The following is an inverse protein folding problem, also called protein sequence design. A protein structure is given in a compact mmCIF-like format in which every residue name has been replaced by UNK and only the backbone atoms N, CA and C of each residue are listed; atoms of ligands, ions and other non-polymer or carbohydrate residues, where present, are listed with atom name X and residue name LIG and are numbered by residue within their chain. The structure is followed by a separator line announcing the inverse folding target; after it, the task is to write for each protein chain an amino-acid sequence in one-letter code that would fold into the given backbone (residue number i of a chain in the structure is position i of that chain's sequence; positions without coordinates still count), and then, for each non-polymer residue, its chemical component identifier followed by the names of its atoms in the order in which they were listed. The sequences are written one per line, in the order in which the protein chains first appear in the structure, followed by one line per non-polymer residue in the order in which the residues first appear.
data_IF_208795603002
#
_entry.id   IF_208795603002
#
_cell.length_a   1.000
_cell.length_b   1.000
_cell.length_c   1.000
_cell.angle_alpha   90.00
_cell.angle_beta   90.00
_cell.angle_gamma   90.00
#
_symmetry.space_group_name_H-M   'P 1'
#
loop_
_entity.id
_entity.type
_entity.pdbx_description
1 polymer ?
#
# COMPACT_ATOMS: atom_id res chain seq x y z
N UNK A 1 19.91 11.48 -23.37
CA UNK A 1 18.85 10.27 -23.43
C UNK A 1 18.11 11.13 -22.03
N UNK A 2 16.83 11.55 -22.63
CA UNK A 2 16.83 12.14 -21.23
C UNK A 2 16.12 11.21 -19.86
N UNK A 3 16.61 11.42 -18.76
CA UNK A 3 15.98 10.59 -17.65
C UNK A 3 14.65 11.36 -17.61
N UNK A 4 13.80 10.31 -17.74
CA UNK A 4 12.57 10.35 -17.65
C UNK A 4 11.92 10.85 -15.77
N UNK A 5 11.99 11.85 -15.42
CA UNK A 5 11.32 12.13 -14.32
C UNK A 5 10.23 11.95 -13.96
N UNK A 6 10.29 10.38 -13.22
CA UNK A 6 8.94 10.15 -12.71
C UNK A 6 8.66 10.62 -11.38
N UNK A 7 9.41 11.44 -10.84
CA UNK A 7 9.26 11.94 -9.52
C UNK A 7 8.54 13.29 -9.79
N UNK A 8 7.62 13.55 -10.67
CA UNK A 8 6.27 14.71 -9.91
C UNK A 8 4.89 14.48 -10.67
N UNK A 9 4.24 13.17 -10.57
CA UNK A 9 3.24 13.20 -10.58
C UNK A 9 2.50 14.25 -9.06
N UNK A 10 2.62 15.85 -9.25
CA UNK A 10 1.45 16.43 -8.61
C UNK A 10 0.35 15.94 -9.13
N UNK A 11 -0.71 15.67 -8.43
CA UNK A 11 -1.79 15.00 -8.44
C UNK A 11 -2.68 16.78 -8.06
N UNK A 12 -2.60 17.54 -9.48
CA UNK A 12 -2.87 18.94 -8.95
C UNK A 12 -5.15 18.46 -8.77
N UNK A 13 -5.35 19.07 -7.77
CA UNK A 13 -6.92 19.05 -7.17
C UNK A 13 -7.00 17.69 -6.20
N UNK A 14 -5.80 17.32 -6.21
CA UNK A 14 -6.13 15.94 -4.89
C UNK A 14 -6.47 16.71 -3.50
N UNK A 15 -7.64 16.53 -2.72
CA UNK A 15 -7.91 16.60 -1.75
C UNK A 15 -6.71 16.61 -0.34
N UNK A 16 -6.82 17.44 0.55
CA UNK A 16 -5.56 17.19 1.55
C UNK A 16 -5.71 15.77 1.97
N UNK A 17 -6.96 15.26 2.42
CA UNK A 17 -7.08 14.06 3.27
C UNK A 17 -6.10 12.95 2.39
N UNK A 18 -6.38 13.08 0.97
CA UNK A 18 -5.56 12.29 0.35
C UNK A 18 -4.10 12.57 0.08
N UNK A 19 -3.43 13.62 -0.12
CA UNK A 19 -2.43 13.65 0.34
C UNK A 19 -1.75 13.37 1.64
N UNK A 20 -2.69 13.50 2.58
CA UNK A 20 -1.97 13.11 3.93
C UNK A 20 -1.95 11.64 4.21
N UNK A 21 -2.95 10.85 3.63
CA UNK A 21 -3.01 9.21 3.52
C UNK A 21 -2.15 8.41 2.51
N UNK A 22 -1.56 9.47 1.74
CA UNK A 22 -0.44 8.88 0.53
C UNK A 22 0.68 9.34 0.71
N UNK A 23 0.80 10.31 2.06
CA UNK A 23 2.42 10.74 2.09
C UNK A 23 3.27 9.22 2.47
N UNK A 24 4.06 9.57 2.01
CA UNK A 24 5.54 8.43 1.65
C UNK A 24 5.29 6.92 1.46
N UNK A 25 3.75 6.74 0.29
CA UNK A 25 3.95 5.54 -0.08
C UNK A 25 4.37 5.56 -1.82
N UNK A 26 4.59 4.66 -2.26
CA UNK A 26 5.68 4.46 -3.76
C UNK A 26 5.13 5.08 -4.41
N UNK A 27 5.17 6.31 -5.57
CA UNK A 27 4.88 6.99 -6.66
C UNK A 27 3.63 6.09 -7.47
N UNK A 28 4.49 4.79 -7.95
CA UNK A 28 3.72 3.85 -8.83
C UNK A 28 2.53 3.48 -8.16
N UNK A 29 2.72 3.27 -7.14
CA UNK A 29 1.22 3.23 -6.04
C UNK A 29 0.56 4.29 -5.87
N UNK A 30 0.97 5.57 -5.75
CA UNK A 30 -0.11 7.03 -5.97
C UNK A 30 -0.68 7.15 -7.15
N UNK A 31 -0.04 6.53 -8.37
CA UNK A 31 -0.39 6.86 -9.54
C UNK A 31 -1.36 6.04 -9.84
N UNK A 32 -1.45 4.75 -8.89
CA UNK A 32 -2.58 3.54 -9.09
C UNK A 32 -3.85 3.97 -8.63
N UNK A 33 -3.65 5.03 -7.43
CA UNK A 33 -4.62 5.28 -6.52
C UNK A 33 -5.67 6.40 -7.25
N UNK A 34 -4.81 7.62 -8.06
CA UNK A 34 -5.94 8.15 -8.79
C UNK A 34 -6.42 7.61 -9.75
N UNK A 35 -5.94 6.76 -10.57
CA UNK A 35 -6.83 6.45 -11.21
C UNK A 35 -7.98 5.35 -10.92
N UNK A 36 -7.57 4.60 -9.80
CA UNK A 36 -8.56 3.93 -8.64
C UNK A 36 -9.37 4.61 -8.22
N UNK A 37 -8.93 6.08 -8.10
CA UNK A 37 -10.17 6.95 -6.82
C UNK A 37 -11.08 7.99 -8.49
N UNK A 38 -10.28 8.00 -9.90
CA UNK A 38 -11.09 8.60 -10.62
C UNK A 38 -12.12 7.84 -11.49
N UNK A 39 -12.14 6.41 -11.37
CA UNK A 39 -12.41 5.53 -12.52
C UNK A 39 -13.64 4.44 -11.77
N UNK A 40 -13.33 4.41 -10.28
CA UNK A 40 -13.28 2.96 -9.58
C UNK A 40 -15.09 2.67 -9.93
N UNK A 41 -15.97 2.48 -9.81
CA UNK A 41 -17.60 2.56 -10.23
C UNK A 41 -18.50 2.50 -8.67
N UNK A 42 -17.36 1.97 -7.89
CA UNK A 42 -18.23 2.20 -6.61
C UNK A 42 -17.26 3.16 -6.00
N UNK A 43 -17.74 4.53 -4.92
CA UNK A 43 -17.03 5.53 -4.46
C UNK A 43 -16.34 4.92 -3.35
N UNK A 44 -14.89 5.62 -3.50
CA UNK A 44 -13.73 4.68 -2.46
C UNK A 44 -13.12 5.52 -1.58
N UNK A 45 -12.36 5.23 -0.83
CA UNK A 45 -11.45 6.00 0.10
C UNK A 45 -10.32 5.37 0.22
N UNK A 46 -9.08 6.23 1.08
CA UNK A 46 -8.02 5.29 1.39
C UNK A 46 -8.39 5.26 2.93
N UNK A 47 -8.03 4.25 3.53
CA UNK A 47 -7.93 4.22 5.12
C UNK A 47 -7.27 4.24 5.47
N UNK A 48 -5.82 3.97 5.21
CA UNK A 48 -4.76 3.57 5.73
C UNK A 48 -3.25 3.84 4.27
N UNK A 49 -2.12 4.32 4.82
CA UNK A 49 -1.11 4.17 3.52
C UNK A 49 0.40 3.50 4.16
N UNK A 50 0.80 4.94 4.97
CA UNK A 50 2.29 4.17 5.42
C UNK A 50 1.80 4.21 6.89
N UNK A 51 2.43 2.82 7.37
CA UNK A 51 2.47 2.43 9.26
C UNK A 51 3.45 3.01 9.74
N UNK A 52 3.62 3.22 10.72
CA UNK A 52 4.86 3.25 11.56
C UNK A 52 5.03 2.05 11.82
N UNK A 53 6.24 1.95 12.41
CA UNK A 53 7.21 0.21 13.39
C UNK A 53 5.99 0.43 14.88
N UNK A 54 5.82 1.63 15.64
CA UNK A 54 4.92 1.45 16.89
C UNK A 54 2.69 1.35 16.57
N UNK A 55 2.67 1.77 15.48
CA UNK A 55 1.80 1.71 15.41
C UNK A 55 1.45 -0.41 14.88
N UNK A 56 2.64 -0.82 14.01
CA UNK A 56 2.05 -2.46 13.48
C UNK A 56 2.04 -2.86 14.56
N UNK A 57 3.01 -2.30 15.98
CA UNK A 57 3.20 -3.49 16.82
C UNK A 57 1.61 -3.03 17.80
N UNK A 58 1.93 -1.99 17.70
CA UNK A 58 0.34 -1.74 18.69
C UNK A 58 -1.19 -2.82 17.90
N UNK A 59 -0.75 -3.00 16.48
CA UNK A 59 -1.94 -3.89 15.74
C UNK A 59 -2.01 -5.28 15.97
N UNK A 60 -0.18 -5.91 15.69
CA UNK A 60 0.15 -6.88 16.39
C UNK A 60 0.39 -7.77 17.97
N UNK A 61 0.22 -6.73 18.79
CA UNK A 61 -1.01 -6.90 20.01
C UNK A 61 -1.92 -6.97 20.57
N UNK A 62 -2.86 -6.72 19.59
CA UNK A 62 -4.24 -7.12 19.42
C UNK A 62 -4.61 -8.44 19.02
N UNK A 63 -5.41 -9.03 20.32
CA UNK A 63 -6.07 -10.68 20.48
C UNK A 63 -4.41 -11.20 20.33
N UNK A 64 -3.56 -10.68 21.58
CA UNK A 64 -2.45 -11.91 21.72
C UNK A 64 -2.28 -11.06 23.07
N UNK A 65 -1.25 -10.01 23.53
CA UNK A 65 -1.04 -9.19 24.86
C UNK A 65 -2.19 -8.01 24.95
N UNK A 66 -2.78 -7.85 24.53
CA UNK A 66 -3.89 -7.02 24.34
C UNK A 66 -5.32 -7.62 23.84
N UNK A 67 -6.06 -6.95 24.66
CA UNK A 67 -7.96 -7.63 24.00
C UNK A 67 -8.46 -7.13 22.94
N UNK A 68 -8.83 -7.78 22.30
CA UNK A 68 -9.47 -7.41 20.59
C UNK A 68 -9.41 -9.17 20.14
N UNK A 69 -9.23 -8.31 18.31
CA UNK A 69 -9.27 -9.61 17.64
C UNK A 69 -7.88 -9.18 17.26
N UNK A 70 -7.30 -10.56 16.58
CA UNK A 70 -6.35 -10.61 15.52
C UNK A 70 -6.69 -9.37 14.42
N UNK A 71 -5.78 -8.64 14.18
CA UNK A 71 -5.39 -7.22 13.02
C UNK A 71 -4.47 -7.70 12.04
N UNK A 72 -3.17 -7.79 12.78
CA UNK A 72 -2.40 -8.17 11.11
C UNK A 72 -1.32 -10.06 12.19
N UNK A 73 -0.88 -10.42 11.09
CA UNK A 73 0.44 -11.36 11.49
C UNK A 73 1.71 -11.08 11.37
N UNK A 74 2.11 -9.76 11.15
CA UNK A 74 3.29 -9.24 10.87
C UNK A 74 3.58 -8.33 12.06
N UNK A 75 4.81 -8.88 12.79
CA UNK A 75 5.42 -8.36 14.22
C UNK A 75 5.97 -6.66 13.73
N UNK A 76 5.92 -6.49 12.81
CA UNK A 76 7.32 -5.00 11.85
C UNK A 76 8.61 -4.97 12.38
N UNK A 77 8.96 -5.99 12.48
CA UNK A 77 10.59 -6.09 13.12
C UNK A 77 10.89 -7.56 12.50
N UNK A 78 10.88 -8.49 12.92
CA UNK A 78 10.99 -9.81 12.09
C UNK A 78 10.43 -9.96 10.54
N UNK A 79 9.61 -9.27 10.68
CA UNK A 79 8.21 -9.81 9.20
C UNK A 79 7.89 -8.12 9.27
N UNK A 80 8.29 -7.44 7.98
CA UNK A 80 7.57 -6.54 7.45
C UNK A 80 6.79 -5.86 7.00
N UNK A 81 5.88 -5.35 7.54
CA UNK A 81 4.76 -4.90 6.71
C UNK A 81 4.57 -4.29 5.52
N UNK A 82 4.44 -4.26 3.94
CA UNK A 82 4.19 -4.19 2.99
C UNK A 82 4.25 -2.24 3.46
N UNK A 83 3.36 -2.07 4.54
CA UNK A 83 2.34 -0.85 5.03
C UNK A 83 3.67 0.19 5.25
N UNK A 84 4.33 -0.16 6.01
CA UNK A 84 5.54 0.57 7.03
C UNK A 84 7.22 0.97 5.95
N UNK A 85 7.96 1.72 5.89
CA UNK A 85 8.75 2.27 4.76
C UNK A 85 9.64 1.31 4.73
N UNK A 86 9.44 0.67 3.05
CA UNK A 86 10.73 -0.62 2.88
C UNK A 86 12.24 0.28 2.34
N UNK A 87 12.79 -0.40 1.72
CA UNK A 87 14.65 0.06 1.27
C UNK A 87 14.66 1.06 0.43
N UNK A 88 13.70 0.97 -0.61
CA UNK A 88 13.67 2.22 -0.96
C UNK A 88 12.74 3.65 -0.65
N UNK A 89 12.34 3.52 0.61
CA UNK A 89 12.26 4.92 1.26
C UNK A 89 10.53 5.30 1.13
N UNK A 90 10.04 4.22 0.67
CA UNK A 90 8.52 3.85 0.87
C UNK A 90 7.88 2.49 1.21
N UNK A 91 6.51 2.89 1.62
CA UNK A 91 5.50 2.58 1.97
C UNK A 91 5.26 1.73 0.43
N UNK A 92 4.81 0.40 0.37
CA UNK A 92 4.25 -0.59 -0.84
C UNK A 92 2.56 -1.04 -0.44
N UNK A 93 2.31 -0.36 0.43
CA UNK A 93 0.75 -1.19 0.44
C UNK A 93 -0.29 0.21 0.97
N UNK A 94 -2.00 -0.17 0.55
CA UNK A 94 -2.83 0.53 1.02
C UNK A 94 -3.93 0.09 1.24
N UNK A 95 -4.21 0.46 2.02
CA UNK A 95 -5.88 0.17 2.51
C UNK A 95 -7.22 0.81 2.12
N UNK A 96 -7.36 0.27 0.95
CA UNK A 96 -9.03 1.00 0.61
C UNK A 96 -10.52 0.51 0.42
N UNK A 97 -11.10 1.30 1.26
CA UNK A 97 -12.54 0.92 1.41
C UNK A 97 -13.56 1.93 0.68
N UNK A 98 -14.82 0.99 0.71
CA UNK A 98 -16.22 1.93 0.05
C UNK A 98 -16.48 2.82 0.64
N UNK A 99 -17.10 3.93 0.62
CA UNK A 99 -17.58 5.42 1.56
C UNK A 99 -19.17 4.45 1.77
N UNK A 100 -19.21 4.45 3.45
CA UNK A 100 -20.03 4.20 4.05
C UNK A 100 -19.83 3.05 4.44
N UNK A 101 -18.86 1.98 4.24
CA UNK A 101 -18.29 1.25 4.94
C UNK A 101 -18.56 0.87 6.40
N UNK A 102 -19.09 -0.15 6.77
CA UNK A 102 -19.07 -0.70 8.86
C UNK A 102 -18.95 -1.62 8.73
N UNK A 103 -18.13 -1.90 9.97
CA UNK A 103 -17.59 -3.19 10.59
C UNK A 103 -18.83 -4.28 10.39
N UNK A 104 -19.64 -3.44 10.33
CA UNK A 104 -21.09 -5.13 10.45
C UNK A 104 -21.60 -5.60 8.96
N UNK A 105 -20.51 -4.68 7.91
CA UNK A 105 -21.30 -4.84 6.67
C UNK A 105 -20.42 -6.62 6.69
N UNK A 106 -20.93 -7.51 5.62
CA UNK A 106 -20.89 -8.69 5.15
C UNK A 106 -19.69 -8.55 4.48
N UNK A 107 -18.49 -9.48 5.01
CA UNK A 107 -17.22 -9.84 4.44
C UNK A 107 -17.35 -10.35 2.83
N UNK A 108 -18.80 -10.79 2.20
CA UNK A 108 -18.78 -11.05 0.89
C UNK A 108 -19.68 -10.03 0.15
N UNK A 109 -19.45 -8.43 0.74
CA UNK A 109 -20.47 -7.73 0.28
C UNK A 109 -20.13 -7.39 -0.81
N UNK A 110 -20.47 -7.25 -2.51
CA UNK A 110 -20.60 -7.18 -3.34
C UNK A 110 -19.83 -6.02 -4.43
N UNK A 111 -19.74 -4.82 -3.61
CA UNK A 111 -18.97 -3.51 -3.23
C UNK A 111 -17.01 -3.93 -3.15
N UNK A 112 -16.68 -4.90 -2.78
CA UNK A 112 -15.78 -5.90 -2.54
C UNK A 112 -15.21 -6.59 -4.26
N UNK A 113 -15.50 -7.10 -4.55
CA UNK A 113 -15.52 -7.93 -5.87
C UNK A 113 -15.72 -6.62 -6.72
N UNK A 114 -16.66 -5.49 -6.87
CA UNK A 114 -16.19 -4.33 -7.84
C UNK A 114 -14.78 -3.71 -7.48
N UNK A 115 -14.33 -3.42 -6.45
CA UNK A 115 -13.16 -3.02 -5.96
C UNK A 115 -11.43 -3.87 -6.18
N UNK A 116 -12.13 -5.31 -6.20
CA UNK A 116 -10.87 -5.81 -6.31
C UNK A 116 -10.28 -6.12 -8.01
N UNK A 117 -11.93 -6.16 -9.17
CA UNK A 117 -11.73 -6.14 -10.35
C UNK A 117 -11.43 -4.98 -10.94
N UNK A 118 -11.41 -3.68 -10.42
CA UNK A 118 -10.87 -2.30 -10.53
C UNK A 118 -9.73 -2.28 -10.56
N UNK A 119 -9.30 -2.79 -9.44
CA UNK A 119 -7.98 -2.50 -8.44
C UNK A 119 -7.19 -3.48 -9.76
N UNK A 120 -7.29 -4.66 -10.03
CA UNK A 120 -6.87 -5.12 -10.75
C UNK A 120 -6.40 -4.58 -12.83
N UNK A 121 -7.81 -3.97 -13.26
CA UNK A 121 -7.66 -3.69 -13.93
C UNK A 121 -6.56 -2.68 -14.14
N UNK A 122 -6.81 -1.46 -13.33
CA UNK A 122 -5.66 -0.48 -13.12
C UNK A 122 -4.47 -0.87 -12.66
N UNK A 123 -4.12 -2.23 -12.18
CA UNK A 123 -2.92 -2.55 -11.82
C UNK A 123 -2.13 -2.54 -13.44
N UNK A 124 -3.04 -3.76 -14.45
CA UNK A 124 -2.68 -4.45 -15.86
C UNK A 124 -2.53 -2.83 -16.73
N UNK A 125 -3.35 -1.80 -16.47
CA UNK A 125 -3.43 -0.75 -17.21
C UNK A 125 -2.08 0.04 -17.31
N UNK A 126 -1.57 -0.13 -15.91
CA UNK A 126 -0.18 0.81 -15.81
C UNK A 126 0.71 -0.13 -16.06
N UNK A 127 0.70 -1.63 -16.30
CA UNK A 127 1.66 -2.43 -16.04
C UNK A 127 2.81 -2.96 -14.82
N UNK A 128 1.50 -2.42 -13.62
CA UNK A 128 1.89 -2.66 -12.31
C UNK A 128 1.97 -3.92 -11.41
N UNK A 129 3.18 -4.19 -11.57
CA UNK A 129 2.68 -5.95 -10.45
C UNK A 129 2.73 -5.65 -9.53
N UNK A 130 1.20 -6.38 -8.78
CA UNK A 130 0.36 -6.05 -7.55
C UNK A 130 -0.11 -7.20 -7.00
N UNK A 131 -0.01 -6.93 -5.58
CA UNK A 131 -1.07 -8.37 -4.94
C UNK A 131 -2.14 -7.80 -3.99
N UNK A 132 -3.15 -8.26 -4.29
CA UNK A 132 -4.15 -8.17 -3.44
C UNK A 132 -4.71 -9.14 -2.69
N UNK A 133 -5.55 -8.08 -1.04
CA UNK A 133 -5.55 -8.98 0.04
C UNK A 133 -6.40 -10.03 -0.35
N UNK A 134 -7.32 -9.87 -1.16
CA UNK A 134 -8.20 -10.99 -1.22
C UNK A 134 -7.81 -12.02 -1.95
N UNK A 135 -7.17 -12.05 -2.93
CA UNK A 135 -6.20 -13.28 -3.01
C UNK A 135 -6.11 -14.23 -1.83
N UNK A 136 -5.67 -13.95 -1.10
CA UNK A 136 -4.83 -14.51 0.14
C UNK A 136 -6.04 -15.53 0.90
N UNK A 137 -5.47 -16.42 1.04
CA UNK A 137 -6.31 -17.59 2.18
C UNK A 137 -6.84 -16.93 3.55
N UNK A 138 -5.93 -15.93 4.10
CA UNK A 138 -6.66 -15.52 4.78
C UNK A 138 -7.33 -13.48 4.02
N UNK A 139 -8.52 -13.88 3.53
CA UNK A 139 -8.77 -12.46 2.82
C UNK A 139 -8.94 -11.13 3.80
N UNK A 140 -8.21 -10.53 3.14
CA UNK A 140 -8.48 -9.02 3.51
C UNK A 140 -8.14 -7.51 2.46
N UNK A 141 -9.94 -8.04 2.05
CA UNK A 141 -10.68 -7.68 1.03
C UNK A 141 -9.67 -5.82 0.77
N UNK A 142 -10.01 -5.04 1.86
CA UNK A 142 -9.18 -3.59 1.33
C UNK A 142 -7.96 -3.57 1.28
N UNK A 143 -7.11 -4.70 1.13
CA UNK A 143 -5.70 -4.63 1.46
C UNK A 143 -5.01 -4.91 -0.56
N UNK A 144 -4.37 -3.77 -0.54
CA UNK A 144 -3.36 -4.03 -1.82
C UNK A 144 -2.03 -3.38 -1.63
N UNK A 145 -1.37 -4.23 -2.77
CA UNK A 145 0.38 -3.96 -2.33
C UNK A 145 1.06 -4.02 -3.68
N UNK A 146 1.83 -3.12 -4.28
CA UNK A 146 3.00 -3.54 -5.46
C UNK A 146 3.98 -4.49 -4.82
N UNK A 147 4.19 -5.32 -6.01
CA UNK A 147 4.93 -6.49 -5.64
C UNK A 147 6.72 -6.04 -6.43
N UNK A 148 6.79 -4.54 -7.26
CA UNK A 148 7.57 -4.30 -8.14
C UNK A 148 8.36 -3.72 -7.02
N UNK A 149 9.78 -4.69 -6.69
CA UNK A 149 10.91 -4.21 -6.46
C UNK A 149 11.73 -3.99 -8.12
N UNK A 150 12.18 -3.09 -8.18
CA UNK A 150 12.68 -2.85 -9.23
C UNK A 150 14.02 -3.66 -8.80
N UNK A 151 14.22 -4.53 -9.76
CA UNK A 151 15.41 -5.52 -9.52
C UNK A 151 16.83 -4.89 -9.42
N UNK A 152 16.82 -4.04 -10.60
CA UNK A 152 18.00 -2.96 -10.42
C UNK A 152 18.17 -2.19 -9.46
N UNK A 153 17.31 -1.49 -8.33
CA UNK A 153 17.38 -0.68 -7.39
C UNK A 153 18.05 -1.14 -6.16
N UNK A 154 17.52 -3.05 -6.38
CA UNK A 154 17.84 -3.91 -5.50
C UNK A 154 19.13 -4.32 -5.12
N UNK A 155 19.48 -4.09 -6.39
CA UNK A 155 20.88 -4.48 -7.05
C UNK A 155 21.90 -3.40 -6.65
N UNK A 156 21.47 -2.35 -6.96
CA UNK A 156 22.31 -0.83 -6.45
C UNK A 156 22.37 -0.66 -5.40
N UNK A 157 21.42 -1.16 -4.57
CA UNK A 157 21.21 -0.96 -3.05
C UNK A 157 22.46 -1.70 -2.34
N UNK A 158 22.52 -3.54 -2.86
CA UNK A 158 23.09 -4.28 -2.25
C UNK A 158 24.62 -3.76 -2.64
N UNK A 159 25.04 -2.79 -4.05
CA UNK A 159 26.66 -3.10 -4.16
C UNK A 159 26.66 -1.30 -3.68
N UNK A 160 25.68 -0.86 -3.16
CA UNK A 160 26.27 0.49 -2.21
C UNK A 160 26.87 -0.27 -0.78
N UNK A 161 25.68 -0.96 -0.43
CA UNK A 161 26.19 -1.29 1.31
C UNK A 161 27.46 -2.61 0.95
N UNK A 162 28.03 -2.95 0.07
CA UNK A 162 29.03 -3.50 -0.19
C UNK A 162 30.41 -2.70 -0.26
N UNK A 163 29.94 -1.61 -0.97
CA UNK A 163 31.20 -0.66 -0.69
C UNK A 163 30.90 0.42 0.59
N UNK A 164 30.60 -0.10 1.45
CA UNK A 164 30.44 0.88 2.83
C UNK A 164 30.36 1.88 2.75
N UNK A 165 29.34 2.52 1.78
CA UNK A 165 28.69 3.93 1.76
C UNK A 165 27.68 3.75 2.89
N UNK A 166 27.28 4.25 3.65
CA UNK A 166 26.38 4.59 4.72
C UNK A 166 25.83 5.89 4.34
N UNK A 167 24.71 5.93 3.57
CA UNK A 167 24.14 7.59 3.95
C UNK A 167 23.53 7.78 5.03
N UNK A 168 24.67 8.65 5.73
CA UNK A 168 24.28 9.75 6.84
C UNK A 168 23.95 11.18 6.52
N UNK A 169 23.01 10.96 6.15
CA UNK A 169 22.13 12.56 5.89
C UNK A 169 20.86 12.63 6.01
#
# INVERSE_FOLDING_TARGET
MEDTNVNKFQMNGASDTFKKRTKGIHPKLQLWLGYMLATCPVDIFISEGVRTLETQQEYYSRGRTKPGTIITWVDGIKSVSMHQIQRDGYGHAVDVYYVGWKNTDPANDPRWQTIYEHAKLCAKMLGLQMEHGRDWKRIDSPHHQLMEFDVVEVQEFQNMKSKGINQRG
#
